data_IF_963467931524
#
_entry.id   IF_963467931524
#
_cell.length_a   1.000
_cell.length_b   1.000
_cell.length_c   1.000
_cell.angle_alpha   90.00
_cell.angle_beta   90.00
_cell.angle_gamma   90.00
#
_symmetry.space_group_name_H-M   'P 1'
#
loop_
_entity.id
_entity.type
_entity.pdbx_description
1 polymer ?
#
# COMPACT_ATOMS: atom_id res chain seq x y z
N UNK A 1 -37.44 44.50 -3.48
CA UNK A 1 -35.94 44.92 -4.54
C UNK A 1 -34.68 45.24 -4.35
N UNK A 2 -33.91 44.58 -3.17
CA UNK A 2 -32.26 44.67 -3.27
C UNK A 2 -31.66 43.24 -2.90
N UNK A 3 -30.80 43.39 -3.53
CA UNK A 3 -30.15 42.58 -4.07
C UNK A 3 -29.02 41.70 -3.54
N UNK A 4 -28.84 40.45 -3.77
CA UNK A 4 -28.30 39.34 -3.64
C UNK A 4 -26.29 39.12 -3.37
N UNK A 5 -26.02 39.79 -2.21
CA UNK A 5 -24.53 39.78 -2.14
C UNK A 5 -23.73 39.10 -2.32
N UNK A 6 -22.99 38.66 -3.41
CA UNK A 6 -22.15 37.31 -3.58
C UNK A 6 -20.74 37.34 -3.19
N UNK A 7 -20.98 35.94 -2.03
CA UNK A 7 -19.98 36.00 -1.66
C UNK A 7 -18.78 35.33 -2.22
N UNK A 8 -17.40 37.03 -2.75
CA UNK A 8 -16.55 36.50 -3.17
C UNK A 8 -15.23 35.91 -2.07
N UNK A 9 -15.18 34.35 -2.88
CA UNK A 9 -14.28 33.75 -2.51
C UNK A 9 -13.32 34.56 -2.30
N UNK A 10 -12.32 35.05 -1.49
CA UNK A 10 -10.83 36.00 -1.42
C UNK A 10 -9.78 34.81 -2.01
N UNK A 11 -9.54 35.30 -3.51
CA UNK A 11 -8.30 34.83 -3.98
C UNK A 11 -7.35 34.84 -3.63
N UNK A 12 -5.94 33.77 -3.39
CA UNK A 12 -5.35 33.53 -2.53
C UNK A 12 -4.04 34.16 -2.77
N UNK A 13 -3.72 35.41 -1.72
CA UNK A 13 -2.38 36.37 -1.73
C UNK A 13 -1.20 35.56 -2.52
N UNK A 14 -0.68 36.00 -3.04
CA UNK A 14 0.62 36.07 -3.33
C UNK A 14 1.57 34.95 -2.50
N UNK A 15 1.59 35.64 -1.75
CA UNK A 15 2.30 34.70 -0.29
C UNK A 15 2.25 33.31 0.05
N UNK A 16 1.19 33.29 -0.19
CA UNK A 16 -0.11 31.90 0.07
C UNK A 16 0.42 30.97 -0.75
N UNK A 17 0.44 31.43 -1.85
CA UNK A 17 0.89 30.87 -3.26
C UNK A 17 2.56 29.73 -3.45
N UNK A 18 3.20 31.26 -2.62
CA UNK A 18 4.58 30.53 -2.86
C UNK A 18 4.70 29.19 -1.49
N UNK A 19 4.23 29.62 -0.59
CA UNK A 19 4.25 28.41 0.16
C UNK A 19 3.54 27.08 0.21
N UNK A 20 2.24 27.09 -0.44
CA UNK A 20 2.02 26.08 -1.35
C UNK A 20 2.57 25.38 -2.00
N UNK A 21 3.14 26.33 -3.38
CA UNK A 21 4.17 25.47 -4.32
C UNK A 21 5.45 25.34 -3.52
N UNK A 22 6.45 25.67 -2.13
CA UNK A 22 6.72 25.14 -1.91
C UNK A 22 6.92 24.01 -0.57
N UNK A 23 5.46 23.83 -0.29
CA UNK A 23 5.08 22.67 0.39
C UNK A 23 5.67 21.33 -0.36
N UNK A 24 4.20 21.62 -1.27
CA UNK A 24 4.33 20.46 -2.14
C UNK A 24 5.54 20.10 -3.31
N UNK A 25 6.36 20.93 -2.93
CA UNK A 25 7.93 20.64 -4.12
C UNK A 25 8.12 19.68 -3.18
N UNK A 26 8.92 19.99 -1.77
CA UNK A 26 9.09 19.41 -0.73
C UNK A 26 8.38 17.88 -0.54
N UNK A 27 7.17 18.13 -0.23
CA UNK A 27 6.36 16.64 -0.40
C UNK A 27 6.69 15.99 -1.52
N UNK A 28 6.65 16.37 -2.51
CA UNK A 28 7.34 15.78 -3.85
C UNK A 28 8.84 14.92 -3.92
N UNK A 29 9.64 15.76 -3.27
CA UNK A 29 10.78 15.34 -2.98
C UNK A 29 11.28 14.38 -1.62
N UNK A 30 10.28 14.25 -0.89
CA UNK A 30 10.47 13.33 0.00
C UNK A 30 9.95 11.93 -0.37
N UNK A 31 8.94 12.15 -1.09
CA UNK A 31 8.40 10.92 -1.82
C UNK A 31 9.38 10.51 -2.89
N UNK A 32 9.93 11.11 -3.61
CA UNK A 32 10.80 11.00 -5.00
C UNK A 32 12.10 10.11 -4.05
N UNK A 33 12.75 10.56 -2.48
CA UNK A 33 13.52 9.85 -1.85
C UNK A 33 13.34 8.42 -1.41
N UNK A 34 11.49 8.53 -0.99
CA UNK A 34 11.56 7.31 -0.42
C UNK A 34 11.12 5.83 -1.81
N UNK A 35 11.16 6.38 -2.89
CA UNK A 35 10.69 5.93 -3.69
C UNK A 35 11.87 4.87 -4.43
N UNK A 36 13.57 5.97 -3.97
CA UNK A 36 14.68 5.74 -4.14
C UNK A 36 15.27 4.47 -3.05
N UNK A 37 14.32 4.22 -2.28
CA UNK A 37 14.90 3.01 -0.88
C UNK A 37 16.00 4.27 0.05
N UNK A 38 16.02 5.78 0.11
CA UNK A 38 17.10 6.32 0.65
C UNK A 38 16.40 6.13 2.23
N UNK A 39 17.23 6.10 3.56
CA UNK A 39 16.83 5.66 4.38
C UNK A 39 16.04 6.97 5.36
N UNK A 40 15.31 7.05 6.27
CA UNK A 40 14.85 8.32 6.58
C UNK A 40 15.64 9.46 7.04
N UNK A 41 16.66 8.77 8.07
CA UNK A 41 18.02 9.80 8.85
C UNK A 41 18.18 10.83 7.09
N UNK A 42 18.97 9.54 6.57
CA UNK A 42 19.58 10.93 5.30
C UNK A 42 18.39 11.28 4.48
N UNK A 43 17.07 11.05 4.32
CA UNK A 43 15.93 11.95 3.78
C UNK A 43 16.09 13.54 5.06
N UNK A 44 15.78 12.57 6.15
CA UNK A 44 15.58 13.99 7.07
C UNK A 44 16.47 15.16 6.74
N UNK A 45 18.41 14.63 6.97
CA UNK A 45 19.27 15.80 6.52
C UNK A 45 18.99 16.28 5.64
N UNK A 46 19.16 15.42 4.19
CA UNK A 46 18.73 16.36 2.57
C UNK A 46 17.57 17.27 2.61
N UNK A 47 16.69 16.74 3.44
CA UNK A 47 15.60 17.75 3.44
C UNK A 47 15.76 19.37 4.16
N UNK A 48 16.84 18.92 5.27
CA UNK A 48 17.14 19.94 6.83
C UNK A 48 17.85 20.59 5.29
N UNK A 49 19.19 20.20 4.97
CA UNK A 49 19.95 21.18 4.26
C UNK A 49 19.40 21.86 2.69
N UNK A 50 18.30 21.38 2.56
CA UNK A 50 17.78 21.99 1.08
C UNK A 50 16.75 23.22 1.64
N UNK A 51 16.18 22.86 3.06
CA UNK A 51 15.33 23.88 3.66
C UNK A 51 16.25 25.52 4.15
N UNK A 52 17.44 24.79 4.34
CA UNK A 52 18.59 26.16 4.80
C UNK A 52 19.30 26.90 4.20
N UNK A 53 19.76 26.11 2.75
CA UNK A 53 20.17 26.70 1.99
C UNK A 53 18.79 27.61 0.57
N UNK A 54 17.36 27.59 1.32
CA UNK A 54 16.78 28.61 0.64
C UNK A 54 16.37 29.36 1.72
N UNK A 55 16.65 29.03 2.61
CA UNK A 55 16.79 30.16 3.68
C UNK A 55 17.39 31.13 3.80
N UNK A 56 18.57 30.76 3.15
CA UNK A 56 20.07 31.96 2.76
C UNK A 56 20.14 32.36 1.36
N UNK A 57 18.89 31.44 0.49
CA UNK A 57 19.03 31.89 -1.24
C UNK A 57 17.75 32.97 -1.27
N UNK A 58 16.69 32.94 -0.27
CA UNK A 58 15.37 33.69 -0.75
C UNK A 58 14.36 32.77 -1.81
N UNK A 59 14.84 32.50 -2.89
CA UNK A 59 14.16 31.79 -3.61
C UNK A 59 13.09 30.85 -3.60
N UNK A 60 12.19 30.14 -4.57
CA UNK A 60 11.45 29.10 -4.44
C UNK A 60 12.66 27.99 -5.00
N UNK A 61 12.14 26.55 -4.35
CA UNK A 61 12.51 25.37 -4.47
C UNK A 61 12.68 25.04 -5.98
N UNK A 62 11.95 24.96 -6.85
CA UNK A 62 11.78 25.06 -8.66
C UNK A 62 12.32 25.56 -9.04
N UNK A 63 13.36 27.14 -8.71
CA UNK A 63 14.03 28.08 -9.04
C UNK A 63 15.26 27.49 -8.52
N UNK A 64 15.57 27.27 -7.75
CA UNK A 64 16.65 26.74 -7.03
C UNK A 64 17.18 25.90 -7.47
N UNK A 65 16.43 24.28 -7.47
CA UNK A 65 16.71 23.49 -7.17
C UNK A 65 16.40 22.93 -8.60
N UNK A 66 15.17 23.27 -9.36
CA UNK A 66 14.70 22.54 -10.34
C UNK A 66 13.38 21.54 -10.09
N UNK A 67 13.02 20.72 -10.86
CA UNK A 67 12.02 19.53 -10.54
C UNK A 67 12.65 18.68 -9.18
N UNK A 68 11.76 18.24 -8.22
CA UNK A 68 11.89 17.48 -6.80
C UNK A 68 12.78 16.25 -7.60
N UNK A 69 12.15 15.67 -8.85
CA UNK A 69 13.02 14.53 -9.19
C UNK A 69 14.14 14.01 -9.57
N UNK A 70 14.11 15.40 -10.46
CA UNK A 70 16.01 15.68 -11.01
C UNK A 70 16.60 15.92 -9.73
N UNK A 71 16.43 16.44 -8.58
CA UNK A 71 17.29 16.93 -7.88
C UNK A 71 17.54 15.72 -6.93
N UNK A 72 16.44 14.89 -6.45
CA UNK A 72 16.75 13.64 -5.89
C UNK A 72 17.13 12.87 -6.73
N UNK A 73 17.24 12.81 -8.19
CA UNK A 73 18.27 11.79 -8.75
C UNK A 73 19.71 12.28 -8.69
N UNK A 74 19.88 13.22 -8.73
CA UNK A 74 21.30 14.48 -8.40
C UNK A 74 21.87 13.86 -6.72
N UNK A 75 21.39 13.45 -6.31
CA UNK A 75 21.57 13.24 -4.54
C UNK A 75 22.69 12.11 -4.98
N UNK A 76 23.45 11.76 -4.66
CA UNK A 76 24.24 10.39 -4.03
C UNK A 76 24.20 10.11 -2.93
N UNK A 77 23.24 9.55 -2.52
CA UNK A 77 22.71 9.34 -0.97
C UNK A 77 22.52 7.46 -0.72
N UNK A 78 23.07 7.49 0.37
CA UNK A 78 22.98 6.07 0.53
C UNK A 78 21.76 5.36 0.53
N UNK A 79 21.57 4.02 -0.36
CA UNK A 79 20.33 3.55 -0.70
C UNK A 79 20.48 2.13 0.25
N UNK A 80 19.31 1.79 0.63
CA UNK A 80 19.13 0.40 1.13
C UNK A 80 19.43 -0.45 -0.05
N UNK A 81 20.55 -1.40 0.00
CA UNK A 81 20.52 -2.59 -0.70
C UNK A 81 19.75 -3.53 -0.18
N UNK A 82 18.79 -3.67 -0.37
CA UNK A 82 17.85 -4.76 -0.29
C UNK A 82 18.51 -5.95 -0.73
N UNK A 83 19.01 -6.94 -0.31
CA UNK A 83 19.74 -8.12 -0.64
C UNK A 83 17.98 -8.82 -1.25
N UNK A 84 18.11 -9.81 -2.46
CA UNK A 84 16.90 -10.08 -3.01
C UNK A 84 16.14 -10.91 -2.25
N UNK A 85 16.62 -11.47 -0.75
CA UNK A 85 16.10 -11.90 0.22
C UNK A 85 15.04 -11.47 0.69
N UNK A 86 15.14 -9.97 1.09
CA UNK A 86 14.48 -9.64 1.79
C UNK A 86 12.98 -8.91 1.19
N UNK A 87 13.44 -8.34 -0.69
CA UNK A 87 11.35 -8.99 -1.24
C UNK A 87 11.03 -10.25 -1.08
N UNK A 88 11.95 -11.02 -0.95
CA UNK A 88 11.18 -12.49 -1.17
C UNK A 88 10.48 -12.37 0.31
N UNK A 89 11.24 -12.63 1.58
CA UNK A 89 11.15 -12.42 2.74
C UNK A 89 9.43 -11.36 3.32
N UNK A 90 9.37 -10.49 2.75
CA UNK A 90 8.05 -9.82 2.60
C UNK A 90 7.15 -10.45 1.80
N UNK A 91 7.57 -10.59 0.65
CA UNK A 91 6.52 -11.32 -0.49
C UNK A 91 5.88 -12.55 -0.05
N UNK A 92 6.50 -13.79 0.38
CA UNK A 92 5.96 -14.79 0.71
C UNK A 92 5.47 -15.13 1.70
N UNK A 93 5.25 -14.40 2.67
CA UNK A 93 4.37 -14.25 3.94
C UNK A 93 2.84 -13.68 3.27
N UNK A 94 2.97 -12.45 2.79
CA UNK A 94 2.28 -11.96 1.91
C UNK A 94 1.36 -12.77 1.06
N UNK A 95 1.51 -13.18 0.12
CA UNK A 95 1.42 -14.34 -0.78
C UNK A 95 0.86 -15.47 0.06
N UNK A 96 1.52 -15.99 0.90
CA UNK A 96 0.86 -17.42 1.40
C UNK A 96 -0.69 -16.54 2.61
N UNK A 97 -0.67 -15.67 3.33
CA UNK A 97 -1.43 -15.09 3.62
C UNK A 97 -2.67 -14.96 3.36
N UNK A 98 -2.69 -14.87 1.89
CA UNK A 98 -3.54 -14.42 0.82
C UNK A 98 -4.05 -15.30 0.26
N UNK A 99 -3.87 -16.65 -0.17
CA UNK A 99 -3.63 -17.76 -0.02
C UNK A 99 -4.60 -18.69 1.17
N UNK A 100 -4.24 -19.03 2.01
CA UNK A 100 -4.63 -18.64 3.40
C UNK A 100 -6.27 -18.27 2.85
N UNK A 101 -6.20 -17.09 3.16
CA UNK A 101 -7.55 -16.33 3.20
C UNK A 101 -8.28 -16.81 2.31
N UNK A 102 -8.04 -17.18 1.16
CA UNK A 102 -9.16 -17.25 -0.06
C UNK A 102 -9.61 -18.71 0.34
N UNK A 103 -8.75 -19.94 0.38
CA UNK A 103 -8.65 -21.15 1.08
C UNK A 103 -10.33 -21.38 2.25
N UNK A 104 -9.84 -20.16 3.77
CA UNK A 104 -11.19 -20.23 4.17
C UNK A 104 -12.19 -19.84 3.66
N UNK A 105 -11.68 -18.67 3.03
CA UNK A 105 -13.08 -18.10 2.07
C UNK A 105 -13.87 -18.89 1.07
N UNK A 106 -13.40 -19.52 1.12
CA UNK A 106 -13.97 -21.04 -0.48
C UNK A 106 -14.41 -21.86 0.72
N UNK A 107 -14.30 -22.20 1.26
CA UNK A 107 -14.56 -23.43 2.30
C UNK A 107 -15.79 -23.19 3.24
N UNK A 108 -15.86 -21.65 3.88
CA UNK A 108 -16.70 -21.55 4.49
C UNK A 108 -18.31 -20.98 3.76
N UNK A 109 -17.82 -20.45 2.33
CA UNK A 109 -18.81 -20.12 1.69
C UNK A 109 -19.43 -21.70 0.85
N UNK A 110 -18.84 -22.67 0.99
CA UNK A 110 -19.21 -24.28 1.00
C UNK A 110 -20.47 -24.62 1.65
N UNK A 111 -21.81 -24.83 0.87
CA UNK A 111 -22.47 -26.07 0.94
C UNK A 111 -23.21 -27.24 1.21
N UNK A 112 -21.84 -28.00 0.47
CA UNK A 112 -22.13 -29.42 0.48
C UNK A 112 -20.77 -29.97 0.88
N UNK A 113 -20.03 -29.38 2.00
CA UNK A 113 -18.78 -29.91 2.78
C UNK A 113 -18.32 -29.80 2.18
N UNK A 114 -18.07 -29.90 0.36
CA UNK A 114 -16.75 -29.97 -0.32
C UNK A 114 -16.44 -28.02 -1.16
N UNK A 115 -15.51 -27.61 -1.15
CA UNK A 115 -15.09 -26.34 -2.18
C UNK A 115 -14.83 -27.09 -3.26
N UNK A 116 -15.70 -26.54 -4.13
CA UNK A 116 -15.71 -26.49 -5.75
C UNK A 116 -14.49 -25.47 -6.07
N UNK A 117 -13.52 -25.60 -6.85
CA UNK A 117 -12.14 -25.01 -7.25
C UNK A 117 -13.04 -24.68 -8.80
N UNK A 118 -13.22 -23.54 -9.03
CA UNK A 118 -13.84 -23.26 -10.33
C UNK A 118 -12.85 -22.57 -10.93
N UNK A 119 -13.20 -22.54 -12.36
CA UNK A 119 -11.77 -21.71 -13.23
C UNK A 119 -12.12 -19.77 -12.87
N UNK A 120 -13.53 -19.61 -12.75
CA UNK A 120 -13.32 -17.81 -12.02
C UNK A 120 -12.59 -17.42 -10.97
N UNK A 121 -13.04 -18.52 -9.99
CA UNK A 121 -12.97 -18.58 -8.61
C UNK A 121 -10.73 -18.65 -8.78
N UNK A 122 -10.56 -19.79 -9.38
CA UNK A 122 -8.64 -19.61 -9.20
C UNK A 122 -8.52 -18.52 -10.13
N UNK A 123 -8.86 -18.27 -10.86
CA UNK A 123 -8.32 -16.48 -11.98
C UNK A 123 -8.38 -15.40 -10.89
N UNK A 124 -9.39 -15.38 -10.13
CA UNK A 124 -9.50 -14.64 -8.68
C UNK A 124 -8.65 -14.31 -8.05
N UNK A 125 -7.91 -15.56 -7.24
CA UNK A 125 -6.62 -15.89 -6.73
C UNK A 125 -5.74 -15.72 -7.31
N UNK A 126 -5.58 -16.12 -8.16
CA UNK A 126 -4.53 -15.53 -9.16
C UNK A 126 -3.94 -14.18 -9.61
N UNK A 127 -5.27 -13.63 -9.73
CA UNK A 127 -4.77 -11.70 -9.89
C UNK A 127 -4.96 -11.19 -8.34
N UNK A 128 -5.49 -11.86 -7.38
CA UNK A 128 -4.97 -11.27 -5.84
C UNK A 128 -3.49 -11.50 -5.82
N UNK A 129 -2.93 -12.56 -6.18
CA UNK A 129 -1.57 -12.95 -5.89
C UNK A 129 -0.96 -12.00 -6.57
N UNK A 130 -0.79 -11.82 -8.22
CA UNK A 130 -0.40 -10.83 -8.85
C UNK A 130 0.00 -9.92 -8.48
N UNK A 131 -1.31 -8.77 -8.08
CA UNK A 131 -1.17 -7.87 -7.40
C UNK A 131 -0.78 -7.71 -6.31
N UNK A 132 -0.30 -8.58 -5.44
CA UNK A 132 0.13 -9.00 -4.13
C UNK A 132 1.79 -8.82 -4.33
N UNK A 133 2.16 -9.49 -5.49
CA UNK A 133 3.66 -9.49 -6.13
C UNK A 133 3.65 -8.13 -6.83
N UNK A 134 3.15 -8.02 -6.88
CA UNK A 134 3.46 -6.68 -8.64
C UNK A 134 3.06 -5.42 -6.93
N UNK A 135 2.79 -5.41 -5.83
CA UNK A 135 2.05 -4.25 -5.24
C UNK A 135 3.41 -2.81 -5.23
N UNK A 136 4.92 -3.16 -5.36
CA UNK A 136 5.98 -2.56 -5.05
C UNK A 136 6.25 -1.77 -6.69
N UNK A 137 5.52 -2.33 -7.27
CA UNK A 137 5.49 -1.45 -8.75
C UNK A 137 4.48 -0.97 -9.31
N UNK A 138 3.97 -1.39 -8.73
CA UNK A 138 2.20 -0.52 -8.81
C UNK A 138 2.18 0.43 -8.13
N UNK A 139 2.73 0.53 -6.83
CA UNK A 139 2.49 1.61 -6.11
C UNK A 139 3.73 3.07 -7.00
N UNK A 140 4.83 2.52 -7.31
CA UNK A 140 5.62 3.48 -8.21
C UNK A 140 5.04 4.10 -9.72
N UNK A 141 4.08 3.28 -9.93
CA UNK A 141 3.17 3.59 -11.31
C UNK A 141 2.00 4.24 -11.08
N UNK A 142 1.43 4.40 -10.15
CA UNK A 142 0.40 4.84 -9.29
C UNK A 142 0.55 6.70 -9.07
N UNK A 143 1.28 6.70 -8.39
CA UNK A 143 2.55 7.75 -7.82
C UNK A 143 3.08 8.70 -9.33
N UNK A 144 3.33 8.15 -10.10
CA UNK A 144 4.20 8.61 -11.39
C UNK A 144 3.29 9.23 -12.18
N UNK A 145 1.71 8.24 -12.61
CA UNK A 145 1.23 8.66 -13.73
C UNK A 145 -0.19 9.39 -13.37
N UNK A 146 -0.76 9.57 -14.34
CA UNK A 146 -1.89 10.63 -14.25
C UNK A 146 -3.31 9.07 -14.00
N UNK A 147 -3.98 9.26 -12.66
CA UNK A 147 -4.43 7.90 -11.64
C UNK A 147 -5.58 7.34 -12.37
N UNK A 148 -5.96 7.90 -13.77
CA UNK A 148 -6.71 6.97 -14.44
C UNK A 148 -6.49 5.92 -15.44
N UNK A 149 -5.36 5.63 -15.13
CA UNK A 149 -4.65 4.86 -16.28
C UNK A 149 -4.52 3.16 -15.26
N UNK A 150 -4.30 3.48 -14.27
CA UNK A 150 -4.50 2.51 -13.12
C UNK A 150 -5.54 2.11 -13.03
N UNK A 151 -6.11 2.82 -12.82
CA UNK A 151 -8.38 3.10 -12.34
C UNK A 151 -8.30 2.02 -13.98
N UNK A 152 -8.50 2.64 -14.85
CA UNK A 152 -8.95 1.81 -16.45
C UNK A 152 -8.36 0.46 -15.98
N UNK A 153 -7.16 0.48 -15.89
CA UNK A 153 -6.82 -1.35 -15.90
C UNK A 153 -7.27 -2.30 -14.59
N UNK A 154 -7.27 -1.80 -13.58
CA UNK A 154 -8.19 -2.48 -12.94
C UNK A 154 -9.62 -2.52 -13.02
N UNK A 155 -10.29 -1.58 -13.49
CA UNK A 155 -11.74 -1.76 -14.43
C UNK A 155 -11.50 -2.77 -15.13
N UNK A 156 -11.06 -2.86 -16.42
CA UNK A 156 -10.92 -3.72 -17.21
C UNK A 156 -10.75 -4.78 -16.31
N UNK A 157 -9.97 -5.23 -15.73
CA UNK A 157 -9.08 -6.61 -15.30
C UNK A 157 -10.52 -7.22 -14.43
N UNK A 158 -11.25 -6.37 -13.28
CA UNK A 158 -12.53 -6.35 -13.12
C UNK A 158 -13.75 -6.84 -13.96
N UNK A 159 -13.56 -5.67 -14.70
CA UNK A 159 -14.72 -6.78 -16.03
C UNK A 159 -14.74 -7.59 -16.36
N UNK A 160 -13.62 -8.13 -16.93
CA UNK A 160 -13.28 -9.34 -17.38
C UNK A 160 -13.31 -10.45 -16.13
N UNK A 161 -13.04 -10.67 -15.03
CA UNK A 161 -13.02 -11.36 -14.21
C UNK A 161 -14.74 -11.45 -14.23
N UNK A 162 -15.67 -10.66 -14.15
CA UNK A 162 -17.36 -10.33 -13.95
C UNK A 162 -17.65 -11.49 -15.05
N UNK A 163 -16.83 -11.18 -16.34
CA UNK A 163 -17.55 -11.41 -17.70
C UNK A 163 -17.26 -12.89 -17.77
N UNK A 164 -16.22 -13.47 -17.02
CA UNK A 164 -15.78 -15.19 -16.72
C UNK A 164 -16.40 -15.89 -16.32
N UNK A 165 -16.64 -15.14 -15.31
CA UNK A 165 -17.79 -15.58 -13.79
C UNK A 165 -18.97 -15.47 -14.40
N UNK A 166 -19.38 -15.03 -15.27
CA UNK A 166 -20.77 -15.02 -15.57
C UNK A 166 -20.54 -16.09 -16.65
N UNK A 167 -19.67 -16.34 -17.84
CA UNK A 167 -19.69 -17.65 -19.16
C UNK A 167 -18.90 -18.20 -18.49
N UNK A 168 -18.43 -18.95 -17.72
CA UNK A 168 -17.73 -19.74 -16.95
C UNK A 168 -17.87 -20.62 -15.47
N UNK A 169 -18.87 -20.18 -15.26
CA UNK A 169 -19.66 -20.22 -13.94
C UNK A 169 -19.55 -22.22 -13.39
N UNK A 170 -20.16 -22.54 -14.68
CA UNK A 170 -20.20 -23.99 -13.92
C UNK A 170 -18.73 -24.94 -14.46
N UNK A 171 -17.52 -23.91 -14.82
CA UNK A 171 -16.57 -25.15 -14.94
C UNK A 171 -15.64 -25.22 -13.69
N UNK A 172 -16.09 -26.26 -13.14
CA UNK A 172 -15.12 -26.99 -12.05
C UNK A 172 -14.10 -28.02 -12.21
N UNK A 173 -12.87 -27.26 -11.84
CA UNK A 173 -11.66 -27.93 -11.96
C UNK A 173 -11.14 -29.32 -11.41
N UNK A 174 -11.85 -28.95 -9.98
CA UNK A 174 -11.33 -30.33 -9.04
C UNK A 174 -12.11 -29.90 -7.08
N UNK A 175 -12.49 -30.74 -6.57
CA UNK A 175 -13.41 -30.14 -5.60
C UNK A 175 -12.35 -31.13 -4.42
N UNK A 176 -12.37 -30.17 -2.86
CA UNK A 176 -11.43 -30.33 -1.96
C UNK A 176 -12.22 -30.84 -1.08
N UNK A 177 -12.03 -31.29 0.14
CA UNK A 177 -12.95 -31.44 1.46
C UNK A 177 -12.75 -30.31 2.01
N UNK A 178 -14.05 -29.24 2.43
CA UNK A 178 -13.93 -28.07 3.25
C UNK A 178 -12.99 -28.13 4.36
N UNK A 179 -13.61 -29.24 5.15
CA UNK A 179 -12.97 -29.30 6.58
C UNK A 179 -11.44 -28.93 6.63
N UNK A 180 -11.12 -29.84 5.75
CA UNK A 180 -9.15 -30.14 6.00
C UNK A 180 -9.10 -28.60 4.88
N UNK A 181 -9.65 -27.86 4.48
CA UNK A 181 -9.10 -26.71 3.31
C UNK A 181 -9.60 -25.55 4.19
N UNK A 182 -10.24 -25.29 5.11
CA UNK A 182 -10.53 -24.29 6.27
C UNK A 182 -9.46 -24.53 7.61
N UNK A 183 -8.94 -25.86 7.55
CA UNK A 183 -7.87 -25.93 8.73
C UNK A 183 -6.31 -25.43 8.31
N UNK A 184 -6.36 -26.20 7.41
CA UNK A 184 -4.99 -25.71 6.72
C UNK A 184 -5.03 -24.19 6.05
N UNK A 185 -5.74 -23.72 5.39
CA UNK A 185 -6.11 -22.30 5.04
C UNK A 185 -5.83 -21.26 6.64
N UNK A 186 -6.47 -21.67 7.54
CA UNK A 186 -6.71 -21.12 8.92
C UNK A 186 -5.22 -21.36 9.59
N UNK A 187 -4.43 -22.19 9.45
CA UNK A 187 -3.56 -22.42 9.84
C UNK A 187 -1.88 -21.76 9.41
N UNK A 188 -2.07 -21.67 7.71
CA UNK A 188 -1.15 -20.80 7.59
C UNK A 188 -1.64 -19.64 7.45
N UNK A 189 -2.41 -19.08 7.47
CA UNK A 189 -3.01 -17.77 8.26
C UNK A 189 -2.33 -16.91 9.19
N UNK A 190 -2.83 -17.50 10.14
CA UNK A 190 -2.32 -18.03 11.50
C UNK A 190 -1.42 -18.07 11.64
N UNK A 191 -0.15 -18.92 10.77
CA UNK A 191 1.48 -18.56 10.73
C UNK A 191 2.13 -17.26 10.43
N UNK A 192 1.69 -16.90 9.26
CA UNK A 192 1.84 -15.97 8.46
C UNK A 192 1.98 -14.54 9.52
N UNK A 193 0.55 -14.38 10.01
CA UNK A 193 0.01 -13.45 10.95
C UNK A 193 0.99 -13.56 12.14
N UNK A 194 1.10 -14.54 12.64
CA UNK A 194 2.53 -15.09 13.40
C UNK A 194 3.73 -14.72 13.29
N UNK A 195 4.10 -14.92 12.08
CA UNK A 195 5.71 -15.07 11.68
C UNK A 195 5.86 -13.25 11.22
N UNK A 196 4.97 -12.61 10.98
CA UNK A 196 5.19 -10.86 10.56
C UNK A 196 5.28 -10.05 12.05
N UNK A 197 4.54 -10.34 12.83
CA UNK A 197 4.80 -10.40 14.20
C UNK A 197 6.20 -10.49 15.15
N UNK A 198 6.77 -11.36 14.94
CA UNK A 198 7.97 -12.06 15.39
C UNK A 198 9.22 -11.27 14.70
N UNK A 199 9.06 -11.50 13.59
CA UNK A 199 9.90 -10.16 12.93
C UNK A 199 9.85 -8.77 12.72
N UNK A 200 10.26 -8.20 13.91
CA UNK A 200 10.05 -6.88 14.56
C UNK A 200 11.01 -6.14 13.99
N UNK A 201 11.97 -6.45 12.99
CA UNK A 201 13.10 -5.53 12.68
C UNK A 201 12.95 -4.80 11.04
N UNK A 202 11.62 -4.82 10.79
CA UNK A 202 11.36 -3.65 10.10
C UNK A 202 10.48 -2.63 10.26
N UNK A 203 11.30 -2.01 11.51
CA UNK A 203 10.34 -0.77 12.23
C UNK A 203 10.14 0.31 10.85
N UNK A 204 8.90 0.88 11.00
CA UNK A 204 9.29 1.75 9.67
C UNK A 204 9.84 2.76 10.07
N UNK A 205 10.78 3.10 9.40
CA UNK A 205 11.93 4.42 9.01
C UNK A 205 11.49 5.81 8.83
N UNK A 206 11.32 5.67 9.80
CA UNK A 206 10.62 7.43 10.14
C UNK A 206 11.65 8.56 9.74
N UNK A 207 10.94 9.52 8.61
CA UNK A 207 12.17 10.66 8.40
C UNK A 207 12.39 11.56 9.60
N UNK A 208 13.23 11.33 10.52
CA UNK A 208 14.08 11.75 11.30
C UNK A 208 14.83 13.26 10.86
N UNK A 209 14.28 14.19 11.49
CA UNK A 209 14.33 15.74 11.32
C UNK A 209 16.10 15.59 12.35
N UNK A 210 17.12 15.88 11.61
CA UNK A 210 18.31 16.08 12.24
C UNK A 210 18.14 17.01 13.40
N UNK A 211 18.95 16.21 14.74
CA UNK A 211 18.53 16.75 16.10
C UNK A 211 17.34 16.84 17.12
N UNK A 212 16.32 16.13 16.99
CA UNK A 212 14.70 16.20 17.08
C UNK A 212 15.28 14.40 17.75
N UNK A 213 15.01 13.81 18.86
CA UNK A 213 14.92 12.84 19.81
C UNK A 213 13.58 12.09 19.37
N UNK A 214 13.92 10.93 18.89
CA UNK A 214 12.62 10.30 18.25
C UNK A 214 11.45 10.51 19.10
N UNK A 215 10.24 10.97 18.71
CA UNK A 215 9.36 11.02 19.28
C UNK A 215 8.31 9.65 19.46
N UNK A 216 8.24 9.22 20.96
CA UNK A 216 7.82 7.66 21.35
C UNK A 216 6.69 7.12 20.36
N UNK A 217 6.92 6.01 19.97
CA UNK A 217 6.19 5.42 18.98
C UNK A 217 4.65 5.38 19.31
N UNK A 218 3.74 6.02 18.67
CA UNK A 218 2.50 6.70 19.42
C UNK A 218 1.67 5.23 19.18
N UNK A 219 1.22 5.26 20.38
CA UNK A 219 0.16 3.45 20.15
C UNK A 219 -0.53 3.41 18.88
N UNK A 220 -1.43 4.66 18.37
CA UNK A 220 -1.83 4.48 17.14
C UNK A 220 -0.95 3.91 16.06
N UNK A 221 0.04 4.01 15.51
CA UNK A 221 1.23 3.85 15.07
C UNK A 221 1.46 2.03 15.02
N UNK A 222 1.51 1.89 16.09
CA UNK A 222 1.86 0.34 16.29
C UNK A 222 0.42 -0.45 16.05
N UNK A 223 -0.83 0.15 16.45
CA UNK A 223 -2.12 -0.79 17.09
C UNK A 223 -2.27 -0.26 15.19
N UNK A 224 -2.13 0.60 14.30
CA UNK A 224 -1.82 0.10 12.66
C UNK A 224 -1.46 -0.62 12.41
N UNK A 225 -0.02 -1.00 12.63
CA UNK A 225 0.61 -1.71 12.19
C UNK A 225 0.05 -3.49 12.48
N UNK A 226 -0.44 -3.18 13.91
CA UNK A 226 -1.02 -4.75 14.32
C UNK A 226 -2.03 -5.00 13.45
N UNK A 227 -2.82 -3.98 13.24
CA UNK A 227 -4.21 -4.22 12.40
C UNK A 227 -4.02 -4.68 11.09
N UNK A 228 -2.89 -4.06 10.30
CA UNK A 228 -2.54 -4.18 9.28
C UNK A 228 -2.02 -5.53 8.82
N UNK A 229 -1.12 -6.39 9.72
CA UNK A 229 -0.66 -7.41 9.61
C UNK A 229 -2.34 -8.58 10.05
N UNK A 230 -2.96 -8.31 11.21
CA UNK A 230 -4.03 -9.10 10.85
C UNK A 230 -4.96 -9.21 10.52
N UNK A 231 -5.20 -7.71 9.39
CA UNK A 231 -6.54 -7.35 8.82
C UNK A 231 -6.84 -8.70 8.04
N UNK A 232 -6.32 -9.90 7.06
CA UNK A 232 -6.63 -10.52 6.95
C UNK A 232 -7.37 -11.99 7.38
N UNK A 233 -6.52 -12.04 8.85
CA UNK A 233 -7.42 -12.88 9.88
C UNK A 233 -8.27 -12.18 10.38
N UNK A 234 -8.86 -11.24 10.90
CA UNK A 234 -9.50 -10.61 10.95
C UNK A 234 -10.90 -10.93 10.42
N UNK A 235 -10.74 -10.38 8.70
CA UNK A 235 -11.85 -10.74 7.73
C UNK A 235 -12.14 -11.97 7.32
N UNK A 236 -11.13 -12.63 7.88
CA UNK A 236 -11.51 -14.33 7.18
C UNK A 236 -12.54 -15.05 8.61
N UNK A 237 -11.90 -14.15 9.95
CA UNK A 237 -12.84 -14.89 10.92
C UNK A 237 -14.15 -14.15 10.79
N UNK A 238 -14.04 -12.45 10.56
CA UNK A 238 -15.54 -11.74 10.30
C UNK A 238 -16.33 -12.63 9.16
N UNK A 239 -15.87 -13.03 8.35
CA UNK A 239 -16.47 -13.42 6.97
C UNK A 239 -16.94 -15.15 7.50
N UNK A 240 -16.23 -16.03 8.44
CA UNK A 240 -16.60 -17.22 9.12
C UNK A 240 -17.88 -17.05 9.96
N UNK A 241 -18.04 -16.05 11.24
CA UNK A 241 -19.25 -15.58 12.02
C UNK A 241 -20.38 -14.99 11.42
N UNK A 242 -19.72 -14.49 10.16
CA UNK A 242 -21.47 -14.20 9.36
C UNK A 242 -21.73 -14.57 8.64
N UNK A 243 -21.49 -15.99 8.14
CA UNK A 243 -21.70 -17.23 7.58
C UNK A 243 -22.25 -18.27 9.23
N UNK A 244 -21.81 -18.37 9.83
CA UNK A 244 -22.04 -19.11 11.42
C UNK A 244 -23.97 -18.28 11.39
N UNK A 245 -23.73 -16.94 11.51
CA UNK A 245 -25.10 -16.08 12.20
C UNK A 245 -26.39 -16.47 11.22
N UNK A 246 -26.44 -16.86 10.16
CA UNK A 246 -26.97 -17.07 8.49
C UNK A 246 -27.49 -18.58 8.66
#
# INVERSE_FOLDING_TARGET
METRDGRTIPKPTRAGRTDRATKRWFDDFVVELRLQDVPGDAIGDAVASAREFLADSGGTPGEVFGPARAYAASLDLPRHKEPRSGMAALLVPTCLGLLGFFAVAAAVSSTDGSVQVTLPGLLIVLTGLALAACAPLLLGFFVRGPLWRPAAALLLVFTLQVLIGILARDVVLFTLPALPTALTGGLVLLSTSLWGQFRKDTAPDPILEPMIAPPPSSFGLTLLGVLGNWMLFLAAAAMGAWFLLR
#
